data_IF_884241857598
#
_entry.id   IF_884241857598
#
_cell.length_a   1.000
_cell.length_b   1.000
_cell.length_c   1.000
_cell.angle_alpha   90.00
_cell.angle_beta   90.00
_cell.angle_gamma   90.00
#
_symmetry.space_group_name_H-M   'P 1'
#
loop_
_entity.id
_entity.type
_entity.pdbx_description
1 polymer ?
#
# COMPACT_ATOMS: atom_id res chain seq x y z
N UNK A 1 -3.92 16.39 -16.77
CA UNK A 1 -3.70 15.19 -16.84
C UNK A 1 -2.12 14.91 -17.36
N UNK A 2 -1.39 15.77 -18.51
CA UNK A 2 0.03 15.88 -18.79
C UNK A 2 0.73 16.37 -17.64
N UNK A 3 0.31 17.27 -16.53
CA UNK A 3 0.76 18.08 -15.34
C UNK A 3 0.64 17.37 -13.95
N UNK A 4 0.16 15.93 -14.36
CA UNK A 4 0.16 15.15 -13.14
C UNK A 4 0.90 14.01 -13.15
N UNK A 5 2.04 13.80 -12.02
CA UNK A 5 3.36 12.66 -12.08
C UNK A 5 1.96 11.74 -10.73
N UNK A 6 2.12 10.25 -11.15
CA UNK A 6 1.65 9.19 -10.98
C UNK A 6 2.30 8.48 -9.52
N UNK A 7 2.54 8.18 -8.72
CA UNK A 7 3.01 7.42 -8.00
C UNK A 7 2.18 6.03 -7.22
N UNK A 8 2.43 4.81 -7.26
CA UNK A 8 1.72 3.79 -6.34
C UNK A 8 3.10 3.37 -5.23
N UNK A 9 2.50 3.08 -3.96
CA UNK A 9 3.06 2.73 -3.06
C UNK A 9 1.97 1.58 -2.41
N UNK A 10 2.07 0.13 -3.44
CA UNK A 10 1.21 -1.23 -3.19
C UNK A 10 2.47 -2.19 -3.41
N UNK A 11 1.54 -3.79 -3.36
CA UNK A 11 2.04 -4.55 -2.71
C UNK A 11 2.33 -4.89 -3.93
N UNK A 12 3.88 -5.77 -3.94
CA UNK A 12 4.70 -6.21 -5.52
C UNK A 12 3.40 -7.27 -5.88
N UNK A 13 2.46 -8.34 -4.89
CA UNK A 13 1.86 -9.19 -5.48
C UNK A 13 0.88 -8.94 -7.21
N UNK A 14 1.00 -9.57 -7.98
CA UNK A 14 0.20 -9.73 -8.90
C UNK A 14 -1.15 -9.14 -9.28
N UNK A 15 -2.05 -9.77 -8.63
CA UNK A 15 -2.98 -9.41 -8.07
C UNK A 15 -3.62 -8.10 -7.84
N UNK A 16 -2.65 -7.39 -7.36
CA UNK A 16 -3.01 -6.23 -6.78
C UNK A 16 -2.92 -5.26 -8.40
N UNK A 17 -2.71 -5.88 -9.22
CA UNK A 17 -2.69 -5.15 -10.98
C UNK A 17 -3.65 -5.39 -11.80
N UNK A 18 -4.92 -6.40 -11.29
CA UNK A 18 -5.99 -6.59 -11.69
C UNK A 18 -6.79 -5.34 -12.73
N UNK A 19 -7.22 -5.31 -13.49
CA UNK A 19 -7.71 -4.42 -14.42
C UNK A 19 -8.86 -3.36 -13.72
N UNK A 20 -9.52 -3.94 -12.72
CA UNK A 20 -10.48 -3.55 -12.18
C UNK A 20 -10.11 -2.61 -10.68
N UNK A 21 -8.74 -2.67 -10.30
CA UNK A 21 -8.19 -1.73 -9.48
C UNK A 21 -7.86 -0.27 -9.28
N UNK A 22 -8.46 0.36 -8.56
CA UNK A 22 -7.91 1.74 -8.77
C UNK A 22 -6.73 2.14 -8.92
N UNK A 23 -5.72 1.57 -8.47
CA UNK A 23 -3.82 1.60 -8.62
C UNK A 23 -4.22 1.57 -10.33
N UNK A 24 -4.38 0.66 -11.00
CA UNK A 24 -4.17 -0.22 -12.39
C UNK A 24 -5.03 1.37 -13.54
N UNK A 25 -6.83 1.87 -12.96
CA UNK A 25 -7.54 2.44 -13.67
C UNK A 25 -6.57 3.84 -13.35
N UNK A 26 -6.14 4.28 -12.67
CA UNK A 26 -5.42 5.52 -12.31
C UNK A 26 -4.05 5.31 -13.39
N UNK A 27 -3.49 4.34 -13.15
CA UNK A 27 -2.52 4.04 -14.19
C UNK A 27 -2.67 4.30 -15.95
N UNK A 28 -3.41 3.65 -15.96
CA UNK A 28 -4.66 3.85 -17.60
C UNK A 28 -4.55 5.34 -17.68
N UNK A 29 -5.32 6.52 -16.59
CA UNK A 29 -5.72 7.57 -17.05
C UNK A 29 -4.35 8.30 -16.79
N UNK A 30 -3.73 8.32 -16.17
CA UNK A 30 -2.43 9.55 -15.73
C UNK A 30 -1.09 8.40 -17.18
N UNK A 31 -1.01 7.60 -17.19
CA UNK A 31 0.18 6.90 -17.87
C UNK A 31 0.90 6.05 -17.21
N UNK A 32 2.20 7.10 -17.50
CA UNK A 32 3.19 6.09 -16.43
C UNK A 32 3.25 6.68 -15.04
N UNK A 33 3.15 4.87 -14.33
CA UNK A 33 3.39 5.31 -12.63
C UNK A 33 4.87 4.71 -12.35
N UNK A 34 5.30 5.65 -11.40
CA UNK A 34 6.58 5.61 -10.45
C UNK A 34 6.22 4.57 -9.29
N UNK A 35 6.58 3.16 -9.35
CA UNK A 35 6.73 2.13 -8.13
C UNK A 35 7.70 2.45 -7.31
N UNK A 36 6.65 2.97 -6.18
CA UNK A 36 6.98 3.88 -4.91
C UNK A 36 7.11 2.40 -3.86
N UNK A 37 6.31 1.30 -3.84
CA UNK A 37 6.33 0.36 -2.94
C UNK A 37 7.03 -0.78 -3.28
N UNK A 38 6.50 -2.10 -2.06
CA UNK A 38 7.30 -3.53 -2.12
C UNK A 38 6.67 -4.00 -1.47
N UNK A 39 7.25 -5.27 -0.74
CA UNK A 39 6.66 -6.04 -0.22
C UNK A 39 5.61 -5.28 0.93
N UNK A 40 3.94 -6.07 1.24
CA UNK A 40 3.31 -5.46 2.06
C UNK A 40 2.89 -3.69 1.48
N UNK A 41 3.10 -3.62 0.54
CA UNK A 41 2.90 -1.74 -0.03
C UNK A 41 3.77 -0.91 0.70
N UNK A 42 4.53 -1.21 1.98
CA UNK A 42 5.68 -0.51 2.10
C UNK A 42 6.33 0.60 1.24
N UNK A 43 6.37 1.83 1.77
CA UNK A 43 7.71 2.40 0.60
C UNK A 43 8.45 2.16 0.53
N UNK A 44 9.20 1.49 -0.03
CA UNK A 44 11.01 0.86 0.34
C UNK A 44 11.82 1.70 -0.61
N UNK A 45 11.19 2.79 -1.41
CA UNK A 45 12.49 3.45 -2.14
C UNK A 45 12.41 4.64 -1.46
N UNK A 46 11.70 4.44 -0.14
CA UNK A 46 12.63 5.54 0.89
C UNK A 46 12.93 7.03 0.24
N UNK A 47 13.33 7.66 1.19
CA UNK A 47 13.40 9.55 0.38
C UNK A 47 14.56 9.51 -0.73
N UNK A 48 15.25 8.39 -0.86
CA UNK A 48 16.13 8.61 -2.18
C UNK A 48 14.95 8.71 -3.25
N UNK A 49 14.52 7.21 -2.99
CA UNK A 49 13.54 7.17 -4.30
C UNK A 49 12.14 7.79 -4.13
N UNK A 50 11.76 8.62 -3.47
CA UNK A 50 10.70 9.88 -3.51
C UNK A 50 11.57 10.69 -3.90
N UNK A 51 12.88 11.44 -4.30
CA UNK A 51 13.57 12.70 -4.37
C UNK A 51 13.47 12.51 -5.92
N UNK A 52 13.63 11.13 -6.23
CA UNK A 52 13.66 11.03 -7.71
C UNK A 52 12.60 11.01 -8.71
N UNK A 53 11.88 10.17 -7.87
CA UNK A 53 10.29 10.35 -8.20
C UNK A 53 9.64 12.27 -8.33
N UNK A 54 10.35 12.56 -7.18
CA UNK A 54 9.36 14.42 -7.38
C UNK A 54 10.36 14.78 -8.28
N UNK A 55 11.85 14.68 -8.75
CA UNK A 55 12.09 15.51 -9.97
C UNK A 55 11.42 15.40 -11.33
N UNK A 56 10.61 14.63 -11.55
CA UNK A 56 10.31 13.68 -12.47
C UNK A 56 8.95 14.53 -12.74
N UNK A 57 8.57 15.55 -11.72
CA UNK A 57 7.06 16.34 -11.84
C UNK A 57 7.32 17.49 -12.69
N UNK A 58 6.01 17.40 -13.59
CA UNK A 58 6.46 18.56 -14.80
C UNK A 58 6.16 19.81 -14.28
N UNK A 59 7.29 20.68 -15.00
CA UNK A 59 7.27 22.64 -14.25
C UNK A 59 5.14 22.89 -13.93
N UNK A 60 5.67 22.91 -12.60
CA UNK A 60 4.53 23.52 -11.99
C UNK A 60 3.21 22.20 -11.88
N UNK A 61 3.65 21.27 -12.08
CA UNK A 61 2.91 20.51 -11.68
C UNK A 61 2.65 20.19 -10.52
N UNK A 62 2.07 18.49 -10.60
CA UNK A 62 0.90 18.43 -8.97
C UNK A 62 1.49 16.62 -9.02
N UNK A 63 1.56 16.20 -8.04
CA UNK A 63 1.69 15.10 -7.75
C UNK A 63 0.53 14.27 -6.83
N UNK A 64 0.40 12.36 -7.57
CA UNK A 64 -0.18 11.93 -6.83
C UNK A 64 0.32 10.51 -6.44
N UNK A 65 -0.12 10.17 -5.09
CA UNK A 65 0.64 8.66 -4.52
C UNK A 65 -1.01 8.34 -4.28
N UNK A 66 -0.68 6.98 -4.68
CA UNK A 66 -2.02 5.92 -3.98
C UNK A 66 -1.27 4.94 -3.09
N UNK A 67 -1.57 4.78 -2.07
CA UNK A 67 -0.77 3.75 -0.87
C UNK A 67 -1.70 2.63 -0.15
N UNK A 68 -1.05 2.37 0.30
CA UNK A 68 -0.85 1.03 1.43
C UNK A 68 -1.69 -0.17 0.91
N UNK A 69 -1.61 -1.08 2.46
CA UNK A 69 -1.73 -2.57 2.07
C UNK A 69 -2.51 -2.78 1.08
N UNK A 70 -2.41 -4.68 0.71
CA UNK A 70 -4.22 -5.09 0.28
C UNK A 70 -4.29 -6.26 1.30
N UNK A 71 -5.71 -6.55 0.98
CA UNK A 71 -6.51 -7.90 1.29
C UNK A 71 -6.74 -8.65 0.40
N UNK A 72 -6.91 -10.16 0.31
CA UNK A 72 -7.37 -11.04 -0.24
C UNK A 72 -8.71 -11.67 0.23
N UNK A 73 -9.89 -11.84 -0.59
CA UNK A 73 -11.27 -13.02 0.36
C UNK A 73 -10.80 -14.20 -0.46
N UNK A 74 -11.19 -15.56 0.08
CA UNK A 74 -11.51 -16.65 -0.70
C UNK A 74 -12.84 -16.34 -1.18
N UNK A 75 -13.06 -17.31 -2.56
CA UNK A 75 -14.53 -17.84 -2.73
C UNK A 75 -15.49 -17.89 -1.78
N UNK A 76 -15.24 -18.23 -0.54
CA UNK A 76 -15.77 -18.71 0.47
C UNK A 76 -16.04 -17.46 1.81
N UNK A 77 -15.45 -15.92 1.42
CA UNK A 77 -15.74 -14.99 2.07
C UNK A 77 -13.91 -14.79 3.39
N UNK A 78 -13.30 -16.00 3.43
CA UNK A 78 -12.08 -16.01 4.51
C UNK A 78 -11.01 -15.17 3.83
N UNK A 79 -10.79 -13.86 4.99
CA UNK A 79 -10.01 -13.17 4.59
C UNK A 79 -8.37 -13.26 4.93
N UNK A 80 -7.95 -12.37 4.05
CA UNK A 80 -6.42 -13.33 4.14
C UNK A 80 -5.89 -14.20 2.95
N UNK A 81 -6.69 -14.79 2.45
CA UNK A 81 -6.51 -15.83 0.89
C UNK A 81 -7.26 -15.16 -0.21
N UNK A 82 -6.76 -15.89 -1.13
CA UNK A 82 -7.06 -15.03 -2.87
C UNK A 82 -6.75 -16.83 -3.09
N UNK A 83 -8.27 -16.93 -4.70
CA UNK A 83 -7.65 -18.25 -5.16
C UNK A 83 -7.06 -17.60 -6.75
N UNK A 84 -5.51 -17.35 -6.93
CA UNK A 84 -5.10 -16.96 -7.77
C UNK A 84 -5.67 -17.80 -9.41
N UNK A 85 -5.91 -17.11 -10.59
CA UNK A 85 -5.72 -17.62 -12.00
C UNK A 85 -4.58 -18.87 -12.05
N UNK A 86 -5.97 -20.19 -12.39
CA UNK A 86 -4.71 -21.41 -12.61
C UNK A 86 -4.35 -22.34 -11.36
N UNK A 87 -4.48 -22.04 -10.35
CA UNK A 87 -4.52 -22.61 -8.93
C UNK A 87 -5.95 -23.58 -8.36
N UNK A 88 -5.21 -24.34 -8.30
CA UNK A 88 -6.37 -25.32 -7.44
C UNK A 88 -6.65 -25.14 -5.91
N UNK A 89 -5.76 -24.83 -5.43
CA UNK A 89 -6.18 -23.84 -4.05
C UNK A 89 -5.96 -22.39 -3.68
N UNK A 90 -6.54 -21.78 -2.55
CA UNK A 90 -6.25 -20.55 -2.17
C UNK A 90 -4.90 -20.84 -1.59
N UNK A 91 -4.36 -19.38 -1.88
CA UNK A 91 -3.06 -18.76 -1.07
C UNK A 91 -3.19 -17.47 -0.44
N UNK A 92 -1.68 -17.30 0.51
CA UNK A 92 -2.06 -15.99 1.16
C UNK A 92 -2.03 -14.77 0.33
N UNK A 93 -2.77 -13.98 1.04
CA UNK A 93 -3.00 -12.35 0.21
C UNK A 93 -3.65 -11.29 1.15
N UNK A 94 -2.43 -10.44 1.74
CA UNK A 94 -0.74 -10.15 1.56
C UNK A 94 -0.13 -11.43 1.69
N UNK A 95 0.76 -11.98 1.21
CA UNK A 95 1.81 -13.00 1.32
C UNK A 95 2.30 -12.62 2.32
N UNK A 96 3.41 -11.37 1.96
CA UNK A 96 4.31 -10.68 2.81
C UNK A 96 3.87 -10.78 3.90
N UNK A 97 2.65 -9.97 4.06
CA UNK A 97 2.03 -9.74 5.77
C UNK A 97 1.77 -11.03 6.66
N UNK A 98 1.00 -11.63 5.55
CA UNK A 98 0.88 -13.63 6.47
C UNK A 98 1.80 -14.04 6.84
N UNK A 99 3.11 -13.64 6.24
CA UNK A 99 4.31 -14.45 6.56
C UNK A 99 5.16 -13.83 7.68
N UNK A 100 4.86 -12.52 7.54
CA UNK A 100 5.65 -11.58 9.20
C UNK A 100 4.67 -11.98 9.90
N UNK A 101 3.28 -11.97 10.11
CA UNK A 101 2.56 -12.47 11.22
C UNK A 101 3.02 -13.89 11.69
N UNK A 102 3.01 -14.82 10.64
CA UNK A 102 3.24 -16.39 11.20
C UNK A 102 5.02 -16.11 11.56
N UNK A 103 5.61 -15.31 11.19
CA UNK A 103 7.14 -15.67 11.57
C UNK A 103 7.11 -14.97 12.98
N UNK A 104 6.53 -14.20 13.12
CA UNK A 104 6.55 -13.35 14.93
C UNK A 104 6.13 -14.13 15.58
N UNK A 105 4.94 -14.71 15.31
CA UNK A 105 3.84 -15.64 16.54
C UNK A 105 4.67 -17.00 16.82
N UNK A 106 5.57 -17.53 15.77
CA UNK A 106 6.21 -18.60 16.09
C UNK A 106 7.08 -18.47 17.16
N UNK A 107 7.65 -17.64 17.48
CA UNK A 107 8.58 -17.15 18.46
C UNK A 107 10.02 -17.76 18.21
N UNK A 108 10.23 -18.03 16.87
CA UNK A 108 11.25 -17.94 16.59
C UNK A 108 12.17 -16.80 16.34
N UNK A 109 13.60 -17.00 16.61
CA UNK A 109 13.77 -15.68 15.88
C UNK A 109 14.73 -15.52 14.73
N UNK A 110 14.19 -14.78 14.15
CA UNK A 110 14.81 -14.38 12.78
C UNK A 110 15.45 -12.87 12.46
N UNK A 111 17.02 -13.56 12.21
CA UNK A 111 17.28 -11.95 12.22
C UNK A 111 17.56 -11.04 10.98
N UNK A 112 18.35 -10.52 10.92
CA UNK A 112 19.08 -9.63 9.46
C UNK A 112 18.60 -10.33 8.54
N UNK A 113 18.45 -10.07 7.49
CA UNK A 113 18.83 -11.09 6.34
C UNK A 113 18.95 -9.98 5.10
N UNK A 114 20.14 -9.64 4.43
CA UNK A 114 20.32 -9.19 3.39
C UNK A 114 19.71 -8.91 2.06
N UNK A 115 19.33 -10.41 1.73
CA UNK A 115 18.59 -10.99 0.60
C UNK A 115 17.29 -10.82 0.64
N UNK A 116 16.75 -11.18 2.22
CA UNK A 116 15.58 -10.91 2.59
C UNK A 116 14.99 -9.64 3.11
N UNK A 117 16.07 -8.37 3.10
CA UNK A 117 15.48 -7.34 3.73
C UNK A 117 13.96 -6.92 4.50
N UNK A 118 13.07 -6.79 3.32
CA UNK A 118 11.95 -6.12 3.11
C UNK A 118 11.25 -7.08 4.12
N UNK A 119 11.02 -8.18 4.38
CA UNK A 119 10.51 -9.30 4.80
C UNK A 119 10.89 -9.40 6.25
N UNK A 120 12.29 -9.09 6.73
CA UNK A 120 13.03 -8.29 7.71
C UNK A 120 12.32 -7.54 8.43
N UNK A 121 12.31 -6.30 7.63
CA UNK A 121 11.66 -5.04 8.06
C UNK A 121 10.46 -5.20 8.63
N UNK A 122 9.25 -5.59 8.05
CA UNK A 122 8.40 -6.29 8.03
C UNK A 122 7.90 -6.77 9.37
N UNK A 123 8.66 -7.93 9.67
CA UNK A 123 8.67 -8.70 11.14
C UNK A 123 8.95 -7.90 12.03
N UNK A 124 9.99 -7.06 11.94
CA UNK A 124 10.05 -5.76 12.87
C UNK A 124 8.92 -5.00 13.25
N UNK A 125 8.80 -4.04 12.23
CA UNK A 125 7.65 -3.01 12.35
C UNK A 125 6.15 -3.16 12.31
N UNK A 126 6.18 -4.54 12.07
CA UNK A 126 4.62 -4.68 12.29
C UNK A 126 4.14 -5.25 13.29
N UNK A 127 5.17 -5.86 14.13
CA UNK A 127 5.28 -6.56 15.75
C UNK A 127 4.11 -6.18 16.29
N UNK A 128 3.81 -4.48 16.88
CA UNK A 128 2.83 -4.15 17.30
C UNK A 128 1.06 -4.49 16.57
N UNK A 129 1.21 -4.58 15.48
CA UNK A 129 -0.08 -4.85 14.79
C UNK A 129 -0.36 -6.19 14.71
N UNK A 130 0.96 -6.92 14.99
CA UNK A 130 0.35 -8.56 14.81
C UNK A 130 0.32 -8.79 16.32
N UNK A 131 0.93 -8.20 16.79
CA UNK A 131 0.52 -8.64 18.83
C UNK A 131 -1.18 -8.61 18.65
N UNK A 132 -1.97 -7.02 18.20
CA UNK A 132 -3.09 -6.63 18.20
C UNK A 132 -3.92 -7.55 16.95
N UNK A 133 -3.33 -8.09 15.97
CA UNK A 133 -4.07 -8.54 14.95
C UNK A 133 -4.54 -10.62 15.74
N UNK A 134 -3.37 -10.50 16.81
CA UNK A 134 -3.46 -12.32 17.51
C UNK A 134 -4.35 -12.69 18.15
N UNK A 135 -4.47 -11.54 18.60
CA UNK A 135 -5.83 -11.61 19.99
C UNK A 135 -7.05 -11.20 19.30
N UNK A 136 -7.09 -10.99 17.82
CA UNK A 136 -8.27 -10.61 17.25
C UNK A 136 -9.27 -11.68 16.75
N UNK A 137 -10.85 -11.69 16.62
CA UNK A 137 -11.80 -12.73 16.22
C UNK A 137 -11.42 -12.95 14.42
N UNK A 138 -10.14 -11.66 13.72
CA UNK A 138 -10.30 -11.70 12.22
C UNK A 138 -9.23 -11.18 12.39
N UNK A 139 -8.13 -12.17 12.55
CA UNK A 139 -6.57 -11.59 12.67
C UNK A 139 -5.87 -11.02 10.92
N UNK A 140 -6.39 -11.40 10.52
CA UNK A 140 -5.68 -10.89 8.67
C UNK A 140 -6.61 -9.55 8.27
N UNK A 141 -7.58 -9.33 9.03
CA UNK A 141 -8.41 -8.01 9.04
C UNK A 141 -7.86 -7.02 9.56
N UNK A 142 -7.38 -7.30 10.68
CA UNK A 142 -6.93 -6.17 11.89
C UNK A 142 -5.51 -6.40 11.48
N UNK A 143 -4.55 -7.27 10.66
CA UNK A 143 -3.52 -6.99 10.56
C UNK A 143 -3.37 -6.19 9.29
N UNK A 144 -4.23 -5.87 8.23
CA UNK A 144 -4.05 -4.95 7.24
C UNK A 144 -4.82 -3.65 7.63
N UNK A 145 -5.60 -3.21 8.71
CA UNK A 145 -5.29 -2.30 9.14
C UNK A 145 -4.25 -1.76 10.13
N UNK A 146 -3.67 -2.11 10.71
CA UNK A 146 -2.54 -2.24 11.58
C UNK A 146 -1.34 -2.05 10.60
N UNK A 147 -0.76 -2.29 9.41
CA UNK A 147 0.00 -2.49 8.40
C UNK A 147 -0.66 -1.07 7.68
N UNK A 148 -1.75 -1.07 7.57
CA UNK A 148 -1.85 0.52 6.66
C UNK A 148 -1.16 1.55 7.46
N UNK A 149 -1.74 1.67 9.18
CA UNK A 149 -0.92 2.86 10.19
C UNK A 149 0.75 2.52 10.02
N UNK A 150 1.04 1.99 9.66
CA UNK A 150 2.41 1.94 9.63
C UNK A 150 3.20 2.37 8.02
N UNK A 151 2.55 1.71 7.40
CA UNK A 151 2.46 2.36 5.64
C UNK A 151 2.60 3.94 5.99
N UNK A 152 1.26 4.10 6.11
CA UNK A 152 0.96 5.87 6.47
C UNK A 152 1.92 6.64 6.72
N UNK A 153 2.42 5.95 8.20
CA UNK A 153 3.73 6.83 8.86
C UNK A 153 5.11 6.93 7.66
N UNK A 154 4.87 5.79 7.20
CA UNK A 154 6.01 6.20 6.05
C UNK A 154 6.13 6.36 5.08
N UNK A 155 5.09 6.48 4.61
CA UNK A 155 4.36 7.61 3.92
C UNK A 155 4.90 8.93 3.83
N UNK A 156 3.97 9.26 5.01
CA UNK A 156 4.57 11.22 5.65
C UNK A 156 5.93 11.07 5.79
N UNK A 157 6.81 10.48 6.33
CA UNK A 157 7.80 10.25 6.58
C UNK A 157 8.78 10.65 5.95
N UNK A 158 8.63 10.30 4.08
CA UNK A 158 9.29 10.58 3.16
C UNK A 158 8.66 11.26 2.15
N UNK A 159 7.83 11.67 1.87
CA UNK A 159 7.11 12.97 1.13
C UNK A 159 7.43 14.34 1.35
N UNK A 160 8.05 14.86 0.52
CA UNK A 160 7.90 16.10 0.53
C UNK A 160 7.42 17.32 -0.21
N UNK A 161 7.38 18.33 -0.56
CA UNK A 161 6.82 19.43 -1.23
C UNK A 161 7.94 20.07 -2.06
N UNK A 162 9.32 19.85 -1.87
CA UNK A 162 10.70 20.55 -2.53
C UNK A 162 10.78 20.05 -4.16
N UNK A 163 9.57 20.14 -4.90
CA UNK A 163 9.64 20.28 -6.08
C UNK A 163 8.79 20.75 -6.76
N UNK A 164 8.37 22.07 -6.33
CA UNK A 164 8.47 23.20 -6.79
C UNK A 164 7.14 24.00 -6.27
N UNK A 165 5.93 25.09 -7.04
CA UNK A 165 4.50 25.52 -6.06
C UNK A 165 3.28 24.19 -6.94
N UNK A 166 3.86 22.99 -7.08
CA UNK A 166 2.70 21.90 -6.88
C UNK A 166 2.11 21.40 -6.05
N UNK A 167 0.91 20.92 -6.07
CA UNK A 167 0.24 20.01 -5.30
C UNK A 167 0.71 18.57 -4.91
N UNK A 168 0.80 18.09 -3.52
CA UNK A 168 1.17 16.94 -3.31
C UNK A 168 -0.35 15.86 -3.02
N UNK A 169 -0.88 15.38 -3.58
CA UNK A 169 -2.38 14.65 -3.35
C UNK A 169 -1.83 13.43 -2.95
N UNK A 170 -2.02 12.83 -1.69
CA UNK A 170 -2.22 11.73 -1.44
C UNK A 170 -3.81 10.58 -0.57
N UNK A 171 -3.70 9.54 -1.95
CA UNK A 171 -4.74 8.95 -1.67
C UNK A 171 -4.33 7.30 -0.50
N UNK A 172 -4.34 7.50 1.04
CA UNK A 172 -4.22 5.94 1.25
C UNK A 172 -5.27 5.22 1.46
N UNK A 173 -5.50 3.56 1.82
CA UNK A 173 -5.82 2.98 2.05
C UNK A 173 -5.93 1.51 2.25
N UNK A 174 -7.06 0.95 2.02
CA UNK A 174 -6.20 -0.76 1.97
C UNK A 174 -7.00 -1.10 0.48
N UNK A 175 -6.27 -2.12 -0.44
CA UNK A 175 -6.97 -2.49 -1.37
C UNK A 175 -7.64 -3.45 -1.28
N UNK A 176 -8.78 -4.16 -1.69
CA UNK A 176 -9.47 -5.11 -1.09
C UNK A 176 -9.44 -6.07 -2.97
N UNK A 177 -8.63 -7.50 -2.61
CA UNK A 177 -9.03 -8.23 -3.85
C UNK A 177 -9.85 -9.53 -3.22
N UNK A 178 -11.04 -9.56 -4.29
CA UNK A 178 -12.21 -10.26 -4.07
C UNK A 178 -12.33 -11.37 -4.94
N UNK A 179 -12.69 -12.32 -4.62
CA UNK A 179 -12.56 -13.57 -5.91
C UNK A 179 -13.58 -13.16 -6.79
N UNK A 180 -13.30 -13.84 -7.93
CA UNK A 180 -14.04 -13.67 -9.18
C UNK A 180 -15.43 -14.10 -9.19
N UNK A 181 -16.49 -13.65 -9.68
CA UNK A 181 -16.14 -12.89 -10.70
C UNK A 181 -16.77 -11.15 -9.81
N UNK A 182 -16.30 -10.87 -8.58
CA UNK A 182 -16.73 -9.73 -7.79
C UNK A 182 -15.45 -8.96 -7.89
N UNK A 183 -15.49 -7.24 -8.28
CA UNK A 183 -14.71 -6.74 -8.62
C UNK A 183 -13.93 -6.30 -7.39
N UNK A 184 -12.87 -6.15 -7.47
CA UNK A 184 -11.96 -4.99 -6.39
C UNK A 184 -12.20 -3.98 -5.89
N UNK A 185 -11.91 -4.15 -4.71
CA UNK A 185 -12.39 -2.68 -3.71
C UNK A 185 -10.86 -1.83 -3.35
N UNK A 186 -11.24 -0.71 -2.74
CA UNK A 186 -10.20 0.33 -2.35
C UNK A 186 -11.30 0.73 -1.26
N UNK A 187 -10.49 1.11 -0.17
CA UNK A 187 -11.29 1.55 1.16
C UNK A 187 -10.41 2.46 1.51
N UNK A 188 -10.73 4.06 0.99
CA UNK A 188 -9.96 5.12 1.94
C UNK A 188 -9.89 5.13 3.03
N UNK A 189 -8.94 5.43 3.45
CA UNK A 189 -8.62 6.08 5.04
C UNK A 189 -7.76 6.95 5.33
N UNK A 190 -7.07 7.59 4.07
CA UNK A 190 -6.61 9.11 3.80
C UNK A 190 -6.71 9.18 2.65
N UNK A 191 -7.18 11.11 2.59
CA UNK A 191 -7.27 11.78 1.01
C UNK A 191 -7.00 12.88 2.00
N UNK A 192 -5.88 13.33 1.50
CA UNK A 192 -5.67 14.94 1.76
C UNK A 192 -4.37 15.88 0.56
N UNK A 193 -4.51 16.85 0.41
CA UNK A 193 -3.93 17.68 -0.22
C UNK A 193 -2.54 18.60 0.71
N UNK A 194 -1.93 19.13 0.04
CA UNK A 194 -0.75 19.47 0.74
C UNK A 194 0.26 20.44 -0.35
N UNK A 195 0.92 21.42 -0.16
CA UNK A 195 2.00 21.96 -0.94
C UNK A 195 3.08 22.84 -0.26
N UNK A 196 3.66 23.36 -0.81
CA UNK A 196 5.06 24.28 0.10
C UNK A 196 4.38 25.21 0.72
N UNK A 197 3.39 25.86 0.28
CA UNK A 197 2.84 26.99 1.09
C UNK A 197 1.37 26.67 1.95
N UNK A 198 0.78 25.66 1.80
CA UNK A 198 -0.41 25.28 2.09
C UNK A 198 -0.29 23.84 3.48
N UNK A 199 -0.57 23.84 4.49
CA UNK A 199 -0.55 23.08 5.57
C UNK A 199 -1.59 21.76 4.54
N UNK A 200 -1.56 20.24 4.98
CA UNK A 200 -1.90 19.40 4.90
C UNK A 200 -3.86 19.57 5.07
N UNK A 201 -4.41 19.67 3.89
CA UNK A 201 -5.67 19.84 3.88
C UNK A 201 -6.56 18.36 3.67
N UNK A 202 -7.09 17.61 4.97
CA UNK A 202 -8.25 16.71 5.06
C UNK A 202 -9.61 16.90 3.76
N UNK A 203 -9.84 15.70 2.71
CA UNK A 203 -10.42 16.10 1.80
C UNK A 203 -11.31 14.59 2.13
N UNK A 204 -10.95 13.87 3.07
CA UNK A 204 -11.75 12.57 3.60
C UNK A 204 -13.36 12.67 3.39
N UNK A 205 -14.10 13.87 3.94
CA UNK A 205 -15.65 13.86 3.75
C UNK A 205 -16.30 13.75 2.29
N UNK A 206 -15.13 13.99 1.09
CA UNK A 206 -15.67 13.68 -0.19
C UNK A 206 -16.43 12.01 -0.39
N UNK A 207 -15.66 11.41 0.37
CA UNK A 207 -16.37 10.17 0.13
C UNK A 207 -17.81 9.87 1.80
N UNK A 208 -17.93 10.86 2.06
CA UNK A 208 -19.45 10.54 3.07
C UNK A 208 -21.06 10.68 2.14
#
# INVERSE_FOLDING_TARGET
RSDTLYGTSISSDNINLDPGHLTTLLSRYYGRTFPLGGLGGVPFVGKTGYTAFASHVPANGHVLIVFGPHIGFSPTGEPGKFLRKGQVSTSAACGALSAAYSQVLSGKSFGADSSDWQQAWLRTKLNGAIAEASVSAKPMVQLALGAYKVIEQEILDIVTTEYGLGKLVLLGGIQINMPYPMPGYFMPLHFSIRSRNMDPVDLMSTFD
#
